data_IF_011953215542
#
_entry.id   IF_011953215542
#
_cell.length_a   1.000
_cell.length_b   1.000
_cell.length_c   1.000
_cell.angle_alpha   90.00
_cell.angle_beta   90.00
_cell.angle_gamma   90.00
#
_symmetry.space_group_name_H-M   'P 1'
#
loop_
_entity.id
_entity.type
_entity.pdbx_description
1 polymer ?
#
# COMPACT_ATOMS: atom_id res chain seq x y z
N UNK A 1 -9.48 -37.38 5.58
CA UNK A 1 -9.28 -35.99 6.42
C UNK A 1 -9.94 -34.52 6.07
N UNK A 2 -10.93 -34.56 6.19
CA UNK A 2 -12.11 -33.59 5.27
C UNK A 2 -12.06 -32.27 5.49
N UNK A 3 -11.28 -31.00 5.28
CA UNK A 3 -11.42 -29.96 5.21
C UNK A 3 -12.93 -29.30 5.14
N UNK A 4 -13.75 -29.09 6.00
CA UNK A 4 -15.29 -28.36 5.90
C UNK A 4 -14.39 -26.99 5.24
N UNK A 5 -14.86 -26.36 4.32
CA UNK A 5 -15.24 -25.49 3.39
C UNK A 5 -16.75 -24.48 4.08
N UNK A 6 -16.33 -24.12 5.59
CA UNK A 6 -17.18 -23.32 6.06
C UNK A 6 -17.43 -21.64 5.36
N UNK A 7 -17.87 -21.21 4.25
CA UNK A 7 -18.21 -19.84 4.05
C UNK A 7 -18.63 -19.02 5.31
N UNK A 8 -17.53 -18.61 5.95
CA UNK A 8 -17.82 -17.55 7.18
C UNK A 8 -17.85 -16.31 6.75
N UNK A 9 -18.88 -15.76 6.26
CA UNK A 9 -19.44 -14.35 5.79
C UNK A 9 -19.18 -13.68 7.02
N UNK A 10 -18.18 -13.01 6.95
CA UNK A 10 -17.85 -11.73 8.01
C UNK A 10 -18.73 -11.10 8.24
N UNK A 11 -19.90 -11.32 9.36
CA UNK A 11 -20.69 -9.95 9.58
C UNK A 11 -19.98 -9.26 10.71
N UNK A 12 -18.97 -8.90 10.57
CA UNK A 12 -18.08 -7.94 11.43
C UNK A 12 -19.01 -7.37 11.39
N UNK A 13 -19.70 -6.41 12.12
CA UNK A 13 -20.30 -4.99 11.92
C UNK A 13 -19.06 -3.75 12.24
N UNK A 14 -18.91 -3.03 11.00
CA UNK A 14 -18.39 -1.83 11.30
C UNK A 14 -19.20 -1.11 12.47
N UNK A 15 -18.52 -2.05 13.59
CA UNK A 15 -18.67 -1.14 14.66
C UNK A 15 -18.14 0.34 14.81
N UNK A 16 -19.06 1.25 15.13
CA UNK A 16 -18.24 3.33 14.76
C UNK A 16 -16.75 2.91 15.46
N UNK A 17 -16.21 2.24 14.53
CA UNK A 17 -14.39 2.82 14.26
C UNK A 17 -14.17 4.59 14.77
N UNK A 18 -15.22 5.39 13.78
CA UNK A 18 -14.88 6.73 13.91
C UNK A 18 -15.01 7.63 15.02
N UNK A 19 -15.97 6.96 15.99
CA UNK A 19 -15.61 8.04 17.28
C UNK A 19 -14.48 7.57 18.45
N UNK A 20 -13.83 6.14 18.06
CA UNK A 20 -13.17 5.71 19.16
C UNK A 20 -11.43 6.53 18.37
N UNK A 21 -11.20 6.90 17.31
CA UNK A 21 -10.57 6.70 16.68
C UNK A 21 -10.08 8.46 16.93
N UNK A 22 -8.54 8.72 17.42
CA UNK A 22 -8.33 10.11 17.88
C UNK A 22 -7.33 10.26 16.34
N UNK A 23 -7.15 11.90 16.06
CA UNK A 23 -6.97 12.27 15.02
C UNK A 23 -6.17 13.77 15.70
N UNK A 24 -6.14 13.96 17.10
CA UNK A 24 -5.35 15.03 17.75
C UNK A 24 -4.28 14.55 19.10
N UNK A 25 -3.57 13.91 18.62
CA UNK A 25 -2.16 13.56 18.98
C UNK A 25 -1.10 14.45 19.18
N UNK A 26 -0.55 14.69 20.39
CA UNK A 26 0.39 15.71 20.17
C UNK A 26 1.59 15.18 20.29
N UNK A 27 2.63 15.29 19.76
CA UNK A 27 4.09 15.23 20.20
C UNK A 27 4.39 14.60 21.19
N UNK A 28 4.01 14.76 22.97
CA UNK A 28 4.36 14.45 23.59
C UNK A 28 3.92 12.97 24.13
N UNK A 29 2.49 12.53 23.83
CA UNK A 29 1.93 11.75 23.53
C UNK A 29 2.55 10.63 22.72
N UNK A 30 2.57 11.16 21.80
CA UNK A 30 3.87 9.99 20.93
C UNK A 30 5.05 9.79 21.38
N UNK A 31 5.70 10.54 21.76
CA UNK A 31 6.73 10.00 22.60
C UNK A 31 6.74 9.26 24.27
N UNK A 32 5.92 9.72 24.46
CA UNK A 32 5.51 8.38 25.73
C UNK A 32 5.17 7.53 25.29
N UNK A 33 4.32 7.23 24.20
CA UNK A 33 4.47 5.91 23.51
C UNK A 33 5.70 4.95 23.39
N UNK A 34 6.66 5.40 22.62
CA UNK A 34 7.84 4.66 22.23
C UNK A 34 8.55 4.94 23.75
N UNK A 35 8.11 5.53 24.76
CA UNK A 35 9.27 5.67 25.95
C UNK A 35 8.64 4.42 26.79
N UNK A 36 7.55 3.69 26.51
CA UNK A 36 7.07 2.41 27.13
C UNK A 36 7.86 1.40 27.13
N UNK A 37 7.53 0.42 28.02
CA UNK A 37 8.05 -0.71 28.23
C UNK A 37 7.11 -2.10 26.87
N UNK A 38 8.41 -2.34 26.12
CA UNK A 38 7.82 -3.05 25.19
C UNK A 38 6.38 -4.04 25.34
N UNK A 39 6.50 -5.08 26.16
CA UNK A 39 5.63 -5.85 26.81
C UNK A 39 4.20 -5.03 26.67
N UNK A 40 4.30 -3.58 27.65
CA UNK A 40 3.28 -3.02 28.11
C UNK A 40 2.47 -2.19 26.53
N UNK A 41 3.73 -1.96 25.88
CA UNK A 41 2.53 -1.69 24.03
C UNK A 41 2.15 -2.65 23.32
N UNK A 42 2.62 -4.14 23.71
CA UNK A 42 2.36 -5.36 23.39
C UNK A 42 0.99 -5.79 23.91
N UNK A 43 0.29 -5.43 24.95
CA UNK A 43 -0.36 -5.83 25.61
C UNK A 43 -1.48 -5.04 25.24
N UNK A 44 -1.46 -3.38 25.54
CA UNK A 44 -2.34 -2.49 25.22
C UNK A 44 -3.18 -2.57 23.55
N UNK A 45 -1.80 -2.78 22.48
CA UNK A 45 -1.94 -3.01 20.74
C UNK A 45 -3.13 -4.35 21.11
N UNK A 46 -2.91 -5.42 21.66
CA UNK A 46 -3.81 -6.20 21.48
C UNK A 46 -5.34 -6.47 22.37
N UNK A 47 -5.11 -5.48 23.31
CA UNK A 47 -6.36 -5.14 23.90
C UNK A 47 -7.23 -4.17 22.89
N UNK A 48 -6.68 -3.12 22.24
CA UNK A 48 -7.26 -2.46 21.15
C UNK A 48 -7.59 -3.50 19.70
N UNK A 49 -6.54 -3.80 19.17
CA UNK A 49 -6.86 -4.75 18.39
C UNK A 49 -7.97 -6.47 18.69
N UNK A 50 -8.41 -6.49 19.93
CA UNK A 50 -9.72 -7.59 20.17
C UNK A 50 -10.92 -6.82 20.48
N UNK A 51 -10.66 -5.80 20.81
CA UNK A 51 -11.79 -4.51 20.56
C UNK A 51 -12.69 -4.17 19.22
N UNK A 52 -12.10 -4.50 18.35
CA UNK A 52 -12.21 -3.81 16.74
C UNK A 52 -11.96 -5.21 15.84
N UNK A 53 -10.87 -5.99 15.92
CA UNK A 53 -10.94 -6.85 15.00
C UNK A 53 -10.96 -8.61 15.39
N UNK A 54 -11.17 -9.37 14.57
CA UNK A 54 -10.93 -10.64 15.06
C UNK A 54 -9.31 -10.98 15.20
N UNK A 55 -8.94 -11.40 16.15
CA UNK A 55 -7.58 -11.49 16.58
C UNK A 55 -7.12 -12.53 16.29
N UNK A 56 -8.05 -13.58 15.25
CA UNK A 56 -7.35 -14.62 14.99
C UNK A 56 -7.18 -14.83 13.51
N UNK A 57 -7.40 -13.74 12.68
CA UNK A 57 -7.94 -13.44 11.36
C UNK A 57 -6.20 -12.64 11.07
N UNK A 58 -6.02 -12.97 10.23
CA UNK A 58 -4.63 -12.70 9.37
C UNK A 58 -4.87 -11.75 7.88
N UNK A 59 -4.39 -11.12 7.56
CA UNK A 59 -4.86 -10.85 6.07
C UNK A 59 -3.18 -11.07 5.60
N UNK A 60 -3.42 -11.71 4.19
CA UNK A 60 -1.83 -12.00 3.42
C UNK A 60 -1.66 -10.94 2.52
N UNK A 61 -1.09 -9.98 2.32
CA UNK A 61 -0.58 -9.41 1.35
C UNK A 61 0.41 -9.15 0.18
N UNK A 62 0.39 -9.45 -0.72
CA UNK A 62 1.10 -10.31 -1.97
C UNK A 62 1.47 -9.17 -2.48
N UNK A 63 3.08 -8.66 -2.77
CA UNK A 63 3.47 -7.43 -3.34
C UNK A 63 4.37 -7.55 -4.86
N UNK A 64 3.83 -7.03 -6.17
CA UNK A 64 4.39 -7.15 -7.25
C UNK A 64 5.10 -5.93 -7.53
N UNK A 65 6.35 -5.84 -8.20
CA UNK A 65 7.04 -4.91 -8.70
C UNK A 65 6.71 -4.90 -10.27
N UNK A 66 5.54 -4.38 -10.63
CA UNK A 66 4.87 -3.97 -11.81
C UNK A 66 5.87 -3.09 -13.12
N UNK A 67 6.41 -2.35 -12.62
CA UNK A 67 7.25 -1.77 -13.28
C UNK A 67 8.41 -1.34 -12.54
N UNK A 68 10.06 -1.99 -12.52
CA UNK A 68 10.75 -1.99 -12.35
C UNK A 68 12.29 -0.81 -12.28
N UNK A 69 12.72 0.22 -11.77
CA UNK A 69 14.20 1.44 -11.80
C UNK A 69 13.76 1.96 -12.67
N UNK A 70 15.09 2.87 -12.42
CA UNK A 70 14.91 3.83 -13.46
C UNK A 70 13.56 4.94 -13.09
N UNK A 71 13.83 5.13 -12.07
CA UNK A 71 12.56 5.94 -10.83
C UNK A 71 13.44 8.17 -11.55
N UNK A 72 12.67 8.62 -11.88
CA UNK A 72 13.24 9.94 -11.44
C UNK A 72 13.51 10.61 -10.51
N UNK A 73 13.32 9.86 -9.34
CA UNK A 73 13.34 10.71 -7.94
C UNK A 73 14.27 9.74 -7.24
N UNK A 74 14.81 11.32 -6.44
CA UNK A 74 16.04 10.48 -5.74
C UNK A 74 16.55 10.39 -4.75
N UNK A 75 14.98 9.90 -4.08
CA UNK A 75 15.28 10.00 -2.60
C UNK A 75 16.59 8.48 -2.36
N UNK A 76 17.11 8.42 -1.23
CA UNK A 76 18.08 8.40 -0.81
C UNK A 76 18.56 6.83 -0.80
N UNK A 77 17.41 6.37 -0.11
CA UNK A 77 16.69 4.78 0.71
C UNK A 77 16.28 3.98 -0.89
N UNK A 78 15.78 4.73 -1.86
CA UNK A 78 15.18 3.77 -2.98
C UNK A 78 15.92 3.44 -3.76
N UNK A 79 16.13 2.04 -3.69
CA UNK A 79 16.78 1.20 -4.82
C UNK A 79 15.94 1.04 -6.54
N UNK A 80 15.38 2.00 -6.57
CA UNK A 80 14.23 2.03 -7.46
C UNK A 80 14.68 3.53 -8.36
N UNK A 81 15.42 4.40 -7.97
CA UNK A 81 15.81 5.67 -8.29
C UNK A 81 16.81 5.21 -9.63
N UNK A 82 16.91 6.40 -10.25
CA UNK A 82 17.56 6.67 -11.65
C UNK A 82 19.20 7.30 -11.51
N UNK A 83 19.46 7.93 -9.97
CA UNK A 83 20.30 8.69 -9.51
C UNK A 83 21.27 7.93 -8.95
N UNK A 84 20.73 6.82 -8.49
CA UNK A 84 21.95 5.90 -7.35
C UNK A 84 22.34 4.67 -8.95
N UNK A 85 23.37 3.59 -8.29
CA UNK A 85 23.93 2.55 -8.68
C UNK A 85 23.53 1.48 -8.28
N UNK A 86 22.30 1.11 -8.20
CA UNK A 86 21.55 -0.12 -7.49
C UNK A 86 22.28 -1.34 -7.93
N UNK A 87 22.38 -1.42 -9.26
CA UNK A 87 22.19 -3.08 -9.98
C UNK A 87 20.97 -3.16 -10.59
N UNK A 88 19.64 -2.64 -10.11
CA UNK A 88 18.60 -2.40 -10.58
C UNK A 88 18.36 -2.10 -11.88
N UNK A 89 18.10 -3.16 -12.95
CA UNK A 89 18.45 -2.52 -14.31
C UNK A 89 16.54 -2.03 -14.46
N UNK A 90 15.84 -1.01 -15.46
CA UNK A 90 15.39 -0.41 -15.69
C UNK A 90 14.55 -1.33 -15.84
N UNK A 91 13.02 -1.74 -16.04
CA UNK A 91 12.42 -2.59 -16.28
C UNK A 91 10.96 -1.84 -16.87
N UNK A 92 10.21 -1.90 -18.20
CA UNK A 92 9.12 -1.84 -19.25
C UNK A 92 7.52 -1.84 -18.30
N UNK A 93 6.83 -1.70 -18.00
CA UNK A 93 5.79 -2.01 -17.51
C UNK A 93 5.17 -3.31 -17.72
N UNK A 94 5.01 -4.17 -16.78
CA UNK A 94 4.92 -5.42 -17.24
C UNK A 94 3.06 -5.31 -18.03
N UNK A 95 3.03 -6.81 -18.88
CA UNK A 95 1.49 -6.94 -19.07
C UNK A 95 0.79 -7.55 -18.04
N UNK A 96 -0.53 -7.13 -18.85
CA UNK A 96 -1.48 -8.02 -17.61
C UNK A 96 -1.56 -9.13 -18.06
N UNK A 97 -1.53 -9.98 -18.79
CA UNK A 97 -1.54 -10.91 -18.51
C UNK A 97 -1.03 -12.05 -17.50
N UNK A 98 0.45 -11.14 -17.53
CA UNK A 98 1.91 -11.74 -16.50
C UNK A 98 1.40 -11.28 -14.81
N UNK A 99 0.87 -9.82 -14.75
CA UNK A 99 0.01 -9.32 -13.40
C UNK A 99 -0.92 -10.35 -13.16
N UNK A 100 -1.96 -10.71 -14.00
CA UNK A 100 -2.96 -11.62 -13.64
C UNK A 100 -2.19 -12.48 -13.26
N UNK A 101 -1.32 -13.47 -13.95
CA UNK A 101 -1.01 -14.90 -13.36
C UNK A 101 -0.47 -14.72 -12.32
N UNK A 102 0.47 -13.94 -12.19
CA UNK A 102 0.83 -13.71 -10.37
C UNK A 102 -0.18 -13.44 -9.54
N UNK A 103 -1.11 -12.32 -9.72
CA UNK A 103 -2.56 -12.95 -8.55
C UNK A 103 -2.68 -13.58 -8.19
N UNK A 104 -3.30 -14.49 -9.05
CA UNK A 104 -3.89 -16.17 -9.18
C UNK A 104 -2.76 -16.93 -8.71
N UNK A 105 -1.55 -16.85 -8.52
CA UNK A 105 -0.45 -17.83 -7.37
C UNK A 105 -1.00 -17.53 -6.53
N UNK A 106 -0.08 -15.29 -6.01
CA UNK A 106 -0.83 -15.28 -4.62
C UNK A 106 -2.09 -15.80 -4.46
N UNK A 107 -3.34 -15.46 -5.10
CA UNK A 107 -4.50 -15.97 -4.18
C UNK A 107 -4.33 -17.35 -3.90
N UNK A 108 -3.85 -18.56 -4.44
CA UNK A 108 -3.93 -19.99 -4.35
C UNK A 108 -3.03 -20.17 -3.37
N UNK A 109 -2.05 -19.16 -2.45
CA UNK A 109 -1.19 -19.15 -1.60
C UNK A 109 -1.88 -18.11 -0.43
N UNK A 110 -2.97 -17.96 -0.68
CA UNK A 110 -3.61 -17.48 0.54
C UNK A 110 -3.56 -15.90 0.65
N UNK A 111 -2.98 -15.08 -0.33
CA UNK A 111 -3.71 -13.53 -0.63
C UNK A 111 -4.77 -13.37 -0.72
N UNK A 112 -4.93 -12.72 0.48
CA UNK A 112 -6.70 -11.99 0.18
C UNK A 112 -6.02 -10.25 -0.43
N UNK A 113 -5.27 -9.67 -0.64
CA UNK A 113 -5.00 -8.31 -1.14
C UNK A 113 -3.54 -8.92 -2.43
N UNK A 114 -3.79 -7.98 -3.13
CA UNK A 114 -2.45 -7.91 -3.86
C UNK A 114 -2.04 -6.51 -4.48
N UNK A 115 -0.68 -5.98 -3.89
CA UNK A 115 -0.29 -4.98 -4.23
C UNK A 115 0.63 -4.83 -5.46
N UNK A 116 0.49 -4.19 -6.03
CA UNK A 116 1.25 -3.39 -7.18
C UNK A 116 2.29 -1.61 -6.58
N UNK A 117 3.14 -2.40 -7.06
CA UNK A 117 4.61 -0.98 -6.99
C UNK A 117 5.00 -0.95 -8.82
N UNK A 118 5.29 0.58 -8.92
CA UNK A 118 5.64 0.99 -9.92
C UNK A 118 6.75 2.14 -9.55
N UNK A 119 8.16 2.21 -10.40
CA UNK A 119 9.11 2.89 -10.26
C UNK A 119 8.49 4.15 -10.84
N UNK A 120 7.54 5.06 -10.49
CA UNK A 120 7.18 6.19 -11.04
C UNK A 120 7.17 7.29 -9.54
N UNK A 121 7.51 9.06 -10.83
CA UNK A 121 7.13 10.08 -9.80
C UNK A 121 5.84 9.98 -10.06
N UNK A 122 4.76 10.15 -11.18
CA UNK A 122 3.94 10.56 -11.43
C UNK A 122 3.46 9.30 -13.19
N UNK A 123 2.23 8.43 -12.70
CA UNK A 123 1.98 7.40 -14.07
C UNK A 123 1.71 8.60 -15.18
N UNK A 124 2.36 8.02 -16.22
CA UNK A 124 1.53 8.63 -17.54
C UNK A 124 -0.13 7.97 -18.03
N UNK A 125 -0.59 8.82 -18.79
CA UNK A 125 -2.51 8.24 -18.88
C UNK A 125 -2.57 7.07 -19.62
N UNK A 126 -1.36 6.56 -20.47
CA UNK A 126 -1.25 5.39 -21.21
C UNK A 126 -0.95 4.53 -20.25
N UNK A 127 -0.24 4.21 -19.39
CA UNK A 127 0.45 3.38 -18.69
C UNK A 127 -0.74 2.95 -17.35
N UNK A 128 -1.40 4.41 -17.01
CA UNK A 128 -2.78 4.24 -15.99
C UNK A 128 -3.90 3.57 -16.47
N UNK A 129 -3.84 3.61 -17.63
CA UNK A 129 -4.95 2.73 -18.58
C UNK A 129 -4.76 1.16 -18.50
N UNK A 130 -3.21 0.91 -18.48
CA UNK A 130 -3.00 -0.72 -18.42
C UNK A 130 -3.28 -1.08 -16.76
N UNK A 131 -2.72 -0.15 -16.05
CA UNK A 131 -2.87 -0.28 -14.39
C UNK A 131 -4.55 -0.39 -14.45
N UNK A 132 -5.53 0.08 -14.50
CA UNK A 132 -6.75 0.13 -14.05
C UNK A 132 -7.15 -0.98 -14.67
N UNK A 133 -6.61 -1.73 -16.16
CA UNK A 133 -7.30 -3.46 -16.52
C UNK A 133 -6.54 -4.34 -15.59
N UNK A 134 -5.20 -4.21 -15.22
CA UNK A 134 -4.80 -5.22 -13.99
C UNK A 134 -5.49 -4.92 -12.83
N UNK A 135 -6.12 -3.88 -12.18
CA UNK A 135 -6.59 -4.08 -10.91
C UNK A 135 -8.08 -4.48 -11.47
N UNK A 136 -9.07 -4.01 -12.24
CA UNK A 136 -9.92 -4.80 -12.65
C UNK A 136 -10.28 -6.10 -13.12
N UNK A 137 -8.79 -6.72 -12.98
CA UNK A 137 -8.70 -8.21 -13.63
C UNK A 137 -8.34 -8.56 -12.14
N UNK A 138 -7.54 -8.01 -10.97
CA UNK A 138 -7.25 -8.80 -9.92
C UNK A 138 -8.59 -9.13 -9.01
N UNK A 139 -9.34 -7.60 -9.09
CA UNK A 139 -11.06 -7.25 -8.28
C UNK A 139 -12.05 -8.80 -8.67
N UNK A 140 -11.76 -8.92 -10.08
CA UNK A 140 -12.48 -10.09 -10.78
C UNK A 140 -12.03 -11.19 -9.85
N UNK A 141 -11.18 -11.84 -9.09
CA UNK A 141 -10.55 -12.44 -8.96
C UNK A 141 -10.63 -12.71 -7.15
N UNK A 142 -12.02 -11.56 -6.29
CA UNK A 142 -12.05 -11.19 -5.56
C UNK A 142 -10.89 -10.94 -4.62
N UNK A 143 -10.03 -10.58 -4.87
CA UNK A 143 -8.84 -9.91 -4.51
C UNK A 143 -9.27 -8.38 -3.56
N UNK A 144 -8.79 -7.94 -2.67
CA UNK A 144 -8.29 -6.56 -2.65
C UNK A 144 -7.31 -5.93 -2.96
N UNK A 145 -7.34 -4.82 -3.97
CA UNK A 145 -6.18 -3.93 -4.62
C UNK A 145 -5.63 -3.14 -3.80
N UNK A 146 -4.48 -3.09 -4.09
CA UNK A 146 -3.66 -1.89 -3.75
C UNK A 146 -2.33 -1.04 -4.60
N UNK A 147 -2.27 0.02 -4.89
CA UNK A 147 -1.52 0.41 -5.70
C UNK A 147 -0.22 1.46 -5.09
N UNK A 148 0.70 1.17 -5.84
CA UNK A 148 1.67 2.42 -5.09
C UNK A 148 2.44 3.25 -6.56
N UNK A 149 2.25 4.28 -6.91
CA UNK A 149 2.97 4.71 -8.35
C UNK A 149 3.05 6.26 -8.39
N UNK A 150 3.30 6.23 -7.24
CA UNK A 150 3.91 7.98 -6.94
C UNK A 150 2.77 8.74 -6.97
N UNK A 151 3.12 10.02 -7.31
CA UNK A 151 2.24 10.96 -6.81
C UNK A 151 1.07 11.08 -8.29
N UNK A 152 -0.42 11.48 -7.71
CA UNK A 152 -1.79 11.44 -8.87
C UNK A 152 -1.80 12.90 -8.43
N UNK A 153 -2.77 12.98 -10.38
CA UNK A 153 -3.57 14.37 -10.02
C UNK A 153 -4.93 13.53 -9.72
N UNK A 154 -5.57 14.48 -9.26
CA UNK A 154 -7.43 14.02 -8.93
C UNK A 154 -8.38 13.03 -9.80
N UNK A 155 -7.39 13.57 -11.21
CA UNK A 155 -8.12 12.68 -12.70
C UNK A 155 -7.70 11.63 -12.63
N UNK A 156 -6.26 11.41 -12.26
CA UNK A 156 -5.86 9.75 -11.92
C UNK A 156 -6.32 8.85 -10.76
N UNK A 157 -6.44 9.75 -9.43
CA UNK A 157 -7.33 9.00 -8.66
C UNK A 157 -8.92 8.43 -8.64
N UNK A 158 -9.40 9.28 -9.42
CA UNK A 158 -11.07 9.23 -10.00
C UNK A 158 -10.81 8.35 -10.93
N UNK A 159 -10.04 7.96 -11.75
CA UNK A 159 -10.12 6.54 -12.81
C UNK A 159 -9.38 5.30 -12.04
N UNK A 160 -8.76 5.95 -11.26
CA UNK A 160 -8.33 4.15 -10.14
C UNK A 160 -9.01 3.81 -9.55
N UNK A 161 -10.55 4.53 -9.00
CA UNK A 161 -11.43 4.10 -8.26
C UNK A 161 -12.25 3.77 -8.92
N UNK A 162 -12.67 4.36 -9.74
CA UNK A 162 -13.52 4.07 -11.57
C UNK A 162 -13.40 2.48 -11.73
N UNK A 163 -12.01 2.02 -12.00
CA UNK A 163 -11.79 1.14 -11.65
C UNK A 163 -11.76 -0.17 -10.96
N UNK A 164 -12.35 0.29 -9.76
CA UNK A 164 -11.93 -0.76 -8.98
C UNK A 164 -11.17 -0.68 -7.33
N UNK A 165 -10.25 0.47 -7.47
CA UNK A 165 -9.19 0.21 -6.58
C UNK A 165 -9.55 0.24 -5.16
N UNK A 166 -9.00 -0.48 -4.22
CA UNK A 166 -9.43 -0.77 -3.02
C UNK A 166 -8.73 0.74 -2.10
N UNK A 167 -7.29 0.40 -2.63
CA UNK A 167 -6.30 1.03 -1.51
C UNK A 167 -5.24 1.84 -2.59
N UNK A 168 -4.64 3.51 -1.96
CA UNK A 168 -3.57 3.74 -2.93
C UNK A 168 -2.56 3.85 -1.61
N UNK A 169 -0.98 3.40 -1.75
CA UNK A 169 -0.31 3.60 -0.86
C UNK A 169 0.50 5.26 -1.36
N UNK A 170 0.65 6.07 -0.28
CA UNK A 170 0.84 7.06 -0.38
C UNK A 170 1.94 7.90 0.45
N UNK A 171 3.24 7.42 0.60
CA UNK A 171 4.37 7.10 1.94
C UNK A 171 4.54 8.80 1.64
N UNK A 172 4.53 9.20 3.27
CA UNK A 172 5.21 10.80 3.24
C UNK A 172 6.52 11.07 3.52
N UNK A 173 6.99 9.76 3.29
CA UNK A 173 8.96 9.82 3.14
C UNK A 173 9.83 9.83 4.96
N UNK A 174 9.48 11.36 4.77
CA UNK A 174 9.77 11.17 6.54
C UNK A 174 9.49 13.05 6.93
N UNK A 175 9.83 13.74 7.90
CA UNK A 175 9.46 14.74 8.26
C UNK A 175 9.25 15.83 7.43
N UNK A 176 8.94 16.86 7.37
CA UNK A 176 9.00 18.41 6.48
C UNK A 176 10.41 18.98 6.55
N UNK A 177 10.73 19.29 8.06
CA UNK A 177 12.42 19.71 8.36
C UNK A 177 13.40 18.71 7.41
N UNK A 178 12.93 16.96 7.46
CA UNK A 178 14.31 16.14 6.97
C UNK A 178 14.30 15.77 5.58
N UNK A 179 12.95 16.82 5.10
CA UNK A 179 12.73 16.13 4.05
C UNK A 179 13.92 16.51 2.82
N UNK A 180 14.58 17.60 2.33
CA UNK A 180 15.63 17.83 1.85
C UNK A 180 16.94 17.00 1.66
N UNK A 181 17.10 16.47 2.78
CA UNK A 181 18.20 15.98 3.19
C UNK A 181 17.84 14.15 2.57
N UNK A 182 16.78 13.82 2.27
CA UNK A 182 16.14 12.82 1.80
C UNK A 182 15.92 12.63 0.33
N UNK A 183 15.29 13.91 -0.16
CA UNK A 183 15.08 14.03 -1.66
C UNK A 183 14.96 15.23 -1.91
N UNK A 184 15.82 15.85 -3.00
CA UNK A 184 15.65 17.29 -3.70
C UNK A 184 14.86 16.98 -4.91
N UNK A 185 14.65 15.69 -5.62
CA UNK A 185 13.56 16.15 -6.62
C UNK A 185 12.15 16.51 -6.86
N UNK A 186 11.63 16.51 -5.78
CA UNK A 186 10.39 17.22 -5.26
C UNK A 186 10.64 17.57 -3.65
N UNK A 187 9.33 18.07 -3.53
CA UNK A 187 9.02 19.08 -1.93
C UNK A 187 8.22 18.26 -1.33
N UNK A 188 8.27 18.03 0.36
CA UNK A 188 7.37 17.70 1.52
C UNK A 188 6.36 18.14 0.74
N UNK A 189 5.23 19.35 0.54
CA UNK A 189 4.21 20.33 -0.04
C UNK A 189 3.75 19.13 -1.35
N UNK A 190 4.39 18.66 -2.30
CA UNK A 190 4.27 18.08 -3.36
C UNK A 190 3.85 16.80 -2.69
N UNK A 191 4.37 16.22 -1.81
CA UNK A 191 3.50 14.75 -0.92
C UNK A 191 2.73 14.56 -0.49
N UNK A 192 1.87 16.01 -0.08
CA UNK A 192 1.04 16.46 0.94
C UNK A 192 -0.25 16.60 -0.40
N UNK A 193 0.00 17.49 -1.15
CA UNK A 193 -1.10 18.04 -2.46
C UNK A 193 -1.07 16.65 -3.04
#
# INVERSE_FOLDING_TARGET
MTILSDEVTSTYKKSNLSEDIRHNWTQKEAEQLFSRPFNDLLFEAQTIHRKYFNPNQLQISTLLSIKTGGCPEDCSYCPQSAHYETGQNRQPLMGIDSVLTAAMEAKKNGASRFCMGAAWRNPKDSDLKTVCKMIQGISALGMETCVTLGMLTKKQAERLHAAGLDYYNHNIDTSENFYKEIITTRTFIDRIN
#
